data_IF_069891116366
#
_entry.id   IF_069891116366
#
_cell.length_a   1.000
_cell.length_b   1.000
_cell.length_c   1.000
_cell.angle_alpha   90.00
_cell.angle_beta   90.00
_cell.angle_gamma   90.00
#
_symmetry.space_group_name_H-M   'P 1'
#
loop_
_entity.id
_entity.type
_entity.pdbx_description
1 polymer ?
#
# COMPACT_ATOMS: atom_id res chain seq x y z
N UNK A 1 -26.48 3.95 9.93
CA UNK A 1 -25.91 4.84 8.75
C UNK A 1 -25.44 6.15 9.41
N UNK A 2 -25.29 6.44 10.68
CA UNK A 2 -24.36 7.47 10.95
C UNK A 2 -23.22 7.03 10.63
N UNK A 3 -22.18 5.79 10.89
CA UNK A 3 -21.24 5.14 10.39
C UNK A 3 -20.90 5.74 8.75
N UNK A 4 -22.18 4.80 8.01
CA UNK A 4 -21.99 5.56 6.52
C UNK A 4 -22.01 7.08 6.11
N UNK A 5 -22.27 7.61 6.72
CA UNK A 5 -22.41 9.19 6.63
C UNK A 5 -20.64 9.88 6.93
N UNK A 6 -20.32 9.15 8.52
CA UNK A 6 -18.78 9.23 8.51
C UNK A 6 -17.86 8.92 7.65
N UNK A 7 -17.61 7.76 6.57
CA UNK A 7 -17.23 7.45 5.78
C UNK A 7 -17.65 8.18 4.96
N UNK A 8 -18.15 8.51 4.42
CA UNK A 8 -18.77 9.29 3.06
C UNK A 8 -17.69 10.83 3.06
N UNK A 9 -17.75 11.64 4.37
CA UNK A 9 -17.49 12.75 4.83
C UNK A 9 -15.86 12.64 5.35
N UNK A 10 -15.19 11.52 5.18
CA UNK A 10 -14.20 11.47 5.33
C UNK A 10 -13.18 11.27 4.07
N UNK A 11 -14.20 10.65 2.78
CA UNK A 11 -13.58 10.35 2.00
C UNK A 11 -13.73 11.04 1.02
N UNK A 12 -15.23 12.21 0.81
CA UNK A 12 -14.73 13.62 0.63
C UNK A 12 -13.53 14.25 0.81
N UNK A 13 -13.38 14.87 2.08
CA UNK A 13 -12.11 15.28 2.37
C UNK A 13 -10.81 15.01 2.10
N UNK A 14 -10.75 13.58 1.96
CA UNK A 14 -9.19 13.26 0.96
C UNK A 14 -9.37 13.42 -0.40
N UNK A 15 -10.72 13.46 -0.98
CA UNK A 15 -10.98 13.62 -2.55
C UNK A 15 -10.93 14.97 -2.98
N UNK A 16 -11.08 15.94 -2.09
CA UNK A 16 -11.32 17.40 -1.80
C UNK A 16 -9.57 17.54 -2.18
N UNK A 17 -8.57 16.85 -1.33
CA UNK A 17 -7.01 17.30 -1.20
C UNK A 17 -6.53 17.14 -2.66
N UNK A 18 -5.34 18.22 -3.07
CA UNK A 18 -4.74 18.34 -4.65
C UNK A 18 -3.67 17.13 -4.15
N UNK A 19 -3.94 16.50 -3.20
CA UNK A 19 -2.27 15.24 -2.68
C UNK A 19 -2.97 14.06 -3.01
N UNK A 20 -4.21 13.86 -3.23
CA UNK A 20 -5.31 12.66 -2.78
C UNK A 20 -5.02 11.97 -3.96
N UNK A 21 -4.51 12.17 -5.19
CA UNK A 21 -3.99 11.50 -6.34
C UNK A 21 -3.51 10.05 -6.16
N UNK A 22 -2.26 10.00 -5.62
CA UNK A 22 -1.66 8.53 -5.23
C UNK A 22 -2.20 8.02 -4.43
N UNK A 23 -3.04 8.54 -3.92
CA UNK A 23 -3.98 7.89 -2.47
C UNK A 23 -5.40 6.89 -3.34
N UNK A 24 -5.94 8.06 -4.44
CA UNK A 24 -6.92 6.92 -5.37
C UNK A 24 -6.10 6.15 -6.62
N UNK A 25 -5.25 6.90 -6.73
CA UNK A 25 -4.61 5.24 -7.77
C UNK A 25 -4.08 4.14 -7.09
N UNK A 26 -3.34 4.28 -6.01
CA UNK A 26 -3.25 3.05 -5.06
C UNK A 26 -4.47 2.80 -4.53
N UNK A 27 -5.49 3.04 -3.86
CA UNK A 27 -6.56 2.60 -3.77
C UNK A 27 -7.46 1.94 -4.86
N UNK A 28 -7.11 1.97 -6.27
CA UNK A 28 -8.06 1.60 -7.59
C UNK A 28 -7.15 0.09 -7.60
N UNK A 29 -5.67 -0.09 -7.91
CA UNK A 29 -4.80 -0.88 -8.13
C UNK A 29 -5.18 -1.50 -7.16
N UNK A 30 -5.14 -1.38 -5.70
CA UNK A 30 -5.58 -2.24 -4.74
C UNK A 30 -7.01 -2.91 -4.73
N UNK A 31 -7.86 -2.74 -5.41
CA UNK A 31 -9.22 -2.81 -5.55
C UNK A 31 -9.35 -3.55 -6.77
N UNK A 32 -8.96 -3.62 -7.82
CA UNK A 32 -8.52 -4.29 -9.10
C UNK A 32 -7.63 -5.46 -8.93
N UNK A 33 -7.04 -5.49 -7.52
CA UNK A 33 -6.64 -6.87 -7.15
C UNK A 33 -7.31 -7.80 -6.35
N UNK A 34 -8.18 -7.32 -5.71
CA UNK A 34 -9.36 -7.82 -5.31
C UNK A 34 -10.13 -8.88 -6.23
N UNK A 35 -10.31 -8.31 -6.81
CA UNK A 35 -11.36 -8.35 -7.98
C UNK A 35 -10.97 -9.13 -9.46
N UNK A 36 -9.99 -9.21 -9.75
CA UNK A 36 -9.37 -10.21 -10.72
C UNK A 36 -9.39 -11.32 -10.70
N UNK A 37 -8.71 -12.00 -11.55
CA UNK A 37 -9.11 -13.58 -12.02
C UNK A 37 -7.80 -14.61 -12.08
N UNK A 38 -6.76 -13.54 -12.35
CA UNK A 38 -5.82 -14.06 -12.10
C UNK A 38 -4.60 -13.91 -10.65
N UNK A 39 -4.45 -14.53 -10.36
CA UNK A 39 -3.51 -14.41 -8.97
C UNK A 39 -1.99 -13.91 -9.38
N UNK A 40 -1.75 -14.15 -10.12
CA UNK A 40 -0.25 -13.41 -10.51
C UNK A 40 -0.47 -11.96 -10.87
N UNK A 41 -1.30 -11.48 -11.84
CA UNK A 41 -1.69 -10.46 -12.37
C UNK A 41 -2.40 -9.63 -10.69
N UNK A 42 -3.14 -10.50 -9.57
CA UNK A 42 -3.58 -9.53 -8.34
C UNK A 42 -2.57 -9.16 -7.55
N UNK A 43 -1.36 -10.24 -7.54
CA UNK A 43 -0.81 -9.87 -7.46
C UNK A 43 0.32 -8.99 -6.86
N UNK A 44 0.55 -8.41 -8.72
CA UNK A 44 1.45 -7.66 -9.12
C UNK A 44 0.63 -6.46 -9.34
N UNK A 45 -0.67 -6.11 -9.07
CA UNK A 45 -1.70 -5.09 -9.02
C UNK A 45 -1.95 -4.95 -7.53
N UNK A 46 -1.69 -5.44 -6.79
CA UNK A 46 -1.33 -4.86 -5.26
C UNK A 46 0.31 -4.70 -5.12
N UNK A 47 0.80 -5.19 -5.27
CA UNK A 47 2.40 -4.47 -5.49
C UNK A 47 2.86 -3.14 -6.04
N UNK A 48 2.27 -3.30 -7.21
CA UNK A 48 1.74 -1.59 -7.81
C UNK A 48 1.13 -0.50 -6.67
N UNK A 49 0.45 -1.25 -6.55
CA UNK A 49 -0.71 -0.14 -5.28
C UNK A 49 0.07 0.46 -4.31
N UNK A 50 0.80 -0.38 -4.01
CA UNK A 50 2.23 0.01 -2.36
C UNK A 50 3.52 0.75 -3.11
N UNK A 51 3.62 0.75 -4.52
CA UNK A 51 4.72 1.14 -5.09
C UNK A 51 4.06 2.60 -5.29
N UNK A 52 2.68 2.64 -5.79
CA UNK A 52 2.70 4.24 -5.48
C UNK A 52 3.20 5.12 -4.52
N UNK A 53 2.45 4.41 -3.43
CA UNK A 53 2.61 5.54 -2.44
C UNK A 53 4.00 5.29 -1.84
N UNK A 54 4.97 4.39 -1.57
CA UNK A 54 5.99 4.16 -1.13
C UNK A 54 7.49 4.56 -1.96
N UNK A 55 7.35 4.37 -2.96
CA UNK A 55 8.14 3.99 -4.22
C UNK A 55 8.90 5.12 -4.55
N UNK A 56 9.39 5.66 -5.38
CA UNK A 56 10.54 6.75 -5.42
C UNK A 56 11.14 6.29 -6.57
N UNK A 57 10.57 7.58 -7.57
CA UNK A 57 10.93 7.54 -9.06
C UNK A 57 12.19 7.82 -9.60
N UNK A 58 12.72 8.36 -8.40
CA UNK A 58 14.59 8.64 -8.74
C UNK A 58 15.44 7.91 -8.54
N UNK A 59 14.75 7.02 -7.57
CA UNK A 59 15.92 5.90 -6.62
C UNK A 59 16.08 4.85 -7.91
N UNK A 60 17.47 4.64 -7.91
CA UNK A 60 18.05 3.80 -9.00
C UNK A 60 17.62 2.38 -8.87
N UNK A 61 17.28 1.54 -10.01
CA UNK A 61 16.25 0.58 -9.93
C UNK A 61 16.96 -1.24 -9.25
N UNK A 62 17.75 -1.49 -8.95
CA UNK A 62 18.40 -2.29 -8.97
C UNK A 62 18.49 -2.84 -7.48
N UNK A 63 18.80 -2.04 -6.15
CA UNK A 63 18.66 -2.93 -4.94
C UNK A 63 18.38 -2.15 -3.80
N UNK A 64 18.25 -0.73 -3.65
CA UNK A 64 17.76 0.31 -3.01
C UNK A 64 16.29 0.63 -2.70
N UNK A 65 15.69 0.41 -4.25
CA UNK A 65 14.04 0.70 -3.62
C UNK A 65 12.97 0.31 -3.17
N UNK A 66 13.44 -1.02 -3.09
CA UNK A 66 12.70 -2.78 -1.99
C UNK A 66 13.30 -2.21 -0.67
N UNK A 67 14.63 -1.52 -0.27
CA UNK A 67 15.04 -1.96 1.03
C UNK A 67 14.29 -0.58 1.52
N UNK A 68 14.09 0.68 0.80
CA UNK A 68 13.81 1.75 1.06
C UNK A 68 12.11 1.67 1.05
N UNK A 69 11.53 1.21 0.56
CA UNK A 69 10.16 0.93 0.64
C UNK A 69 9.89 0.28 2.06
N UNK A 70 10.92 -0.47 1.97
CA UNK A 70 10.05 -1.65 3.75
C UNK A 70 10.47 -0.39 4.79
N UNK A 71 11.49 -0.09 4.73
CA UNK A 71 11.96 0.90 5.84
C UNK A 71 10.58 1.85 5.90
N UNK A 72 9.92 2.56 4.52
CA UNK A 72 8.97 3.61 4.86
C UNK A 72 7.79 3.05 5.29
N UNK A 73 7.78 1.61 4.93
CA UNK A 73 6.27 0.72 5.41
C UNK A 73 6.54 0.65 6.75
N UNK A 74 7.40 0.04 7.56
CA UNK A 74 7.83 -0.80 8.73
C UNK A 74 7.40 0.62 9.58
N UNK A 75 8.26 1.72 9.48
CA UNK A 75 8.00 3.10 9.85
C UNK A 75 6.72 3.62 10.65
N UNK A 76 6.18 3.84 9.23
CA UNK A 76 4.74 4.17 9.00
C UNK A 76 3.28 3.14 10.00
N UNK A 77 3.38 2.00 9.76
CA UNK A 77 2.98 1.20 10.19
C UNK A 77 3.33 0.09 12.04
N UNK A 78 4.26 0.03 11.72
CA UNK A 78 4.47 -1.14 12.91
C UNK A 78 4.53 0.14 14.04
N UNK A 79 3.73 -0.22 15.31
CA UNK A 79 3.65 0.22 16.30
C UNK A 79 4.63 -0.42 17.57
N UNK A 80 5.54 -1.87 17.67
CA UNK A 80 6.44 -2.12 18.11
C UNK A 80 8.08 -2.33 17.21
N UNK A 81 8.68 -2.36 18.32
CA UNK A 81 10.18 -2.85 17.10
C UNK A 81 10.10 -4.47 16.90
N UNK A 82 9.71 -5.04 17.54
CA UNK A 82 9.64 -6.33 17.33
C UNK A 82 8.55 -6.46 16.34
N UNK A 83 7.32 -5.62 15.95
CA UNK A 83 6.59 -5.70 14.49
C UNK A 83 7.29 -5.56 13.80
N UNK A 84 7.91 -3.71 13.94
CA UNK A 84 8.72 -3.56 12.68
C UNK A 84 9.82 -4.54 12.00
N UNK A 85 10.79 -4.91 13.13
CA UNK A 85 11.51 -6.33 12.53
C UNK A 85 10.86 -7.27 11.56
N UNK A 86 9.54 -7.72 12.24
CA UNK A 86 8.67 -8.71 11.24
C UNK A 86 8.66 -7.72 9.60
N UNK A 87 7.83 -6.92 10.13
CA UNK A 87 7.09 -5.84 8.85
C UNK A 87 8.49 -5.96 7.67
N UNK A 88 9.99 -5.63 8.12
CA UNK A 88 10.53 -5.46 7.76
C UNK A 88 11.36 -6.85 6.43
N UNK A 89 11.24 -7.71 7.34
CA UNK A 89 11.70 -9.38 6.98
C UNK A 89 10.02 -9.61 5.74
N UNK A 90 9.25 -9.63 6.15
CA UNK A 90 8.11 -10.29 5.63
C UNK A 90 7.57 -9.16 4.07
N UNK A 91 8.26 -7.88 3.86
CA UNK A 91 8.02 -7.28 2.88
C UNK A 91 8.71 -7.32 2.24
N UNK A 92 10.14 -7.86 2.73
CA UNK A 92 11.11 -8.22 1.45
C UNK A 92 10.92 -9.77 0.63
N UNK A 93 10.21 -10.33 1.48
CA UNK A 93 9.25 -11.68 1.26
C UNK A 93 8.75 -11.41 -0.31
N UNK A 94 7.67 -10.20 0.31
CA UNK A 94 6.50 -10.02 -0.94
C UNK A 94 7.42 -9.74 -2.18
N UNK A 95 8.00 -8.63 -1.96
CA UNK A 95 8.94 -8.28 -3.10
C UNK A 95 9.95 -9.17 -4.02
N UNK A 96 10.37 -10.35 -3.10
CA UNK A 96 10.98 -11.49 -4.00
C UNK A 96 9.71 -12.36 -4.92
N UNK A 97 8.67 -12.60 -4.62
CA UNK A 97 7.52 -13.15 -4.92
C UNK A 97 7.31 -11.94 -6.41
N UNK A 98 7.02 -10.72 -6.15
CA UNK A 98 6.86 -9.96 -7.24
C UNK A 98 7.84 -9.69 -8.23
N UNK A 99 9.21 -9.60 -7.93
CA UNK A 99 10.00 -9.88 -8.61
C UNK A 99 10.15 -11.05 -9.59
N UNK A 100 9.85 -12.29 -8.90
CA UNK A 100 9.79 -13.82 -9.45
C UNK A 100 9.14 -13.96 -10.64
N UNK A 101 7.53 -12.84 -10.20
CA UNK A 101 6.33 -13.45 -11.24
C UNK A 101 6.81 -12.16 -12.25
N UNK A 102 7.48 -10.89 -12.39
CA UNK A 102 7.56 -10.34 -13.69
C UNK A 102 8.81 -10.62 -14.11
N UNK A 103 9.99 -10.76 -13.72
CA UNK A 103 11.51 -11.45 -14.21
C UNK A 103 11.49 -12.60 -15.26
N UNK A 104 11.27 -13.73 -14.16
CA UNK A 104 11.22 -14.91 -14.69
C UNK A 104 9.89 -15.68 -14.47
N UNK A 105 9.08 -15.31 -14.57
CA UNK A 105 7.40 -16.10 -14.66
C UNK A 105 7.44 -17.24 -13.36
N UNK A 106 6.25 -17.19 -13.61
CA UNK A 106 5.00 -17.96 -12.80
C UNK A 106 4.18 -18.46 -13.13
N UNK A 107 3.58 -19.80 -12.66
CA UNK A 107 2.44 -20.02 -13.84
C UNK A 107 1.17 -19.94 -11.82
N UNK A 108 1.96 -20.03 -10.77
CA UNK A 108 0.71 -20.32 -9.80
C UNK A 108 1.71 -20.17 -8.96
N UNK A 109 0.69 -19.13 -7.66
CA UNK A 109 1.05 -19.03 -6.38
C UNK A 109 1.71 -20.38 -5.62
N UNK A 110 2.27 -20.78 -4.75
CA UNK A 110 2.21 -21.73 -3.45
C UNK A 110 1.36 -21.39 -2.16
N UNK A 111 1.29 -21.93 -1.49
CA UNK A 111 0.55 -21.59 0.07
C UNK A 111 1.05 -21.01 0.52
N UNK A 112 2.55 -20.44 0.66
CA UNK A 112 2.86 -19.14 1.28
C UNK A 112 3.45 -18.16 0.67
N UNK A 113 3.20 -18.22 -0.62
CA UNK A 113 3.14 -17.08 -1.61
C UNK A 113 1.56 -16.29 -2.02
N UNK A 114 0.47 -17.35 -1.24
CA UNK A 114 -0.63 -17.13 -1.19
C UNK A 114 -0.81 -16.14 0.12
N UNK A 115 -0.02 -16.85 0.63
CA UNK A 115 -0.15 -15.61 2.59
C UNK A 115 0.57 -14.34 2.62
N UNK A 116 1.62 -14.65 1.90
CA UNK A 116 1.93 -13.06 1.24
C UNK A 116 1.36 -12.24 0.66
N UNK A 117 1.01 -13.03 0.03
CA UNK A 117 -0.31 -12.05 -1.48
C UNK A 117 -1.50 -11.67 -0.54
N UNK A 118 -2.01 -12.08 0.34
CA UNK A 118 -3.20 -11.44 1.55
C UNK A 118 -2.34 -10.62 2.12
N UNK A 119 -0.95 -10.74 3.12
CA UNK A 119 -0.07 -9.80 3.81
C UNK A 119 -0.03 -8.41 3.09
N UNK A 120 0.57 -8.73 1.62
CA UNK A 120 0.16 -7.60 1.00
C UNK A 120 -0.80 -6.53 0.63
N UNK A 121 -1.89 -7.17 0.59
CA UNK A 121 -3.58 -6.46 0.26
C UNK A 121 -3.45 -5.77 1.86
N UNK A 122 -3.59 -6.81 2.60
CA UNK A 122 -3.54 -5.81 3.78
C UNK A 122 -2.84 -5.07 4.36
N UNK A 123 -1.48 -5.33 4.08
CA UNK A 123 -0.92 -3.64 4.57
C UNK A 123 -0.64 -2.56 3.97
N UNK A 124 -1.39 -2.81 2.55
CA UNK A 124 -1.56 -1.59 1.29
C UNK A 124 -2.89 -0.79 1.94
N UNK A 125 -3.54 -1.85 2.35
CA UNK A 125 -4.88 -1.46 3.17
C UNK A 125 -4.76 0.17 4.12
N UNK A 126 -3.72 -0.92 5.08
CA UNK A 126 -3.46 -0.03 6.15
C UNK A 126 -2.46 1.43 5.77
N UNK A 127 -1.90 0.98 4.70
CA UNK A 127 -1.15 2.30 4.54
C UNK A 127 -1.75 3.26 3.90
N UNK A 128 -2.69 3.21 2.77
CA UNK A 128 -3.71 4.01 2.43
C UNK A 128 -4.71 4.64 3.54
N UNK A 129 -4.89 3.54 4.67
CA UNK A 129 -5.65 3.93 5.68
C UNK A 129 -4.52 5.75 6.57
N UNK A 130 -3.11 4.86 6.62
CA UNK A 130 -2.82 6.24 7.14
C UNK A 130 -2.62 7.29 6.26
N UNK A 131 -2.06 7.17 4.77
CA UNK A 131 -2.03 8.63 3.91
C UNK A 131 -3.03 9.47 4.29
N UNK A 132 -4.53 8.88 4.17
CA UNK A 132 -5.79 9.09 4.61
C UNK A 132 -5.72 10.39 5.37
N UNK A 133 -5.75 9.72 6.92
CA UNK A 133 -5.26 10.15 7.97
C UNK A 133 -4.04 11.43 8.24
N UNK A 134 -3.39 11.28 7.49
CA UNK A 134 -2.44 12.51 7.44
C UNK A 134 -3.41 13.54 6.54
N UNK A 135 -3.54 13.37 5.49
CA UNK A 135 -4.72 14.19 4.81
C UNK A 135 -5.69 15.10 5.25
N UNK A 136 -6.70 13.75 6.11
CA UNK A 136 -7.65 14.31 7.22
C UNK A 136 -7.16 15.53 8.35
N UNK A 137 -6.11 15.37 8.81
CA UNK A 137 -5.57 16.24 9.72
C UNK A 137 -5.08 17.44 9.17
N UNK A 138 -4.57 17.37 7.94
CA UNK A 138 -4.26 18.97 7.24
C UNK A 138 -5.37 19.46 6.89
N UNK A 139 -6.42 19.32 6.81
CA UNK A 139 -7.51 19.71 6.03
C UNK A 139 -8.40 20.06 7.50
N UNK A 140 -8.13 19.43 8.77
CA UNK A 140 -8.66 20.29 10.00
C UNK A 140 -7.69 21.25 10.68
N UNK A 141 -6.30 21.31 10.19
CA UNK A 141 -5.57 22.16 10.88
C UNK A 141 -5.66 23.43 9.69
N UNK A 142 -5.92 23.44 8.37
CA UNK A 142 -6.40 24.57 7.49
C UNK A 142 -7.95 25.21 7.93
N UNK A 143 -8.70 24.32 8.80
CA UNK A 143 -9.62 24.76 8.76
C UNK A 143 -9.93 25.62 10.37
N UNK A 144 -9.18 25.40 11.14
CA UNK A 144 -8.65 26.40 11.86
C UNK A 144 -8.16 27.26 12.00
N UNK A 145 -7.12 27.60 11.07
CA UNK A 145 -6.79 28.85 10.44
C UNK A 145 -7.03 29.99 9.75
N UNK A 146 -8.50 29.76 9.26
CA UNK A 146 -9.62 30.34 8.48
C UNK A 146 -10.98 31.05 9.12
#
# INVERSE_FOLDING_TARGET
>A
MTEIIEILERIGVVLKSSDSKNIMLSARWLFDSYCGHDELLNYVQAAVAIEILLGDEEVDANIGLTSLMANRCAYLIAQTPQARSNLLKSFREIYKVRSKIVHRGKSRLNQKEVQLFHMLQTITQVVINKEQQLLERAAKIDAERD
#
